data_IF_579458151637
#
_entry.id   IF_579458151637
#
_cell.length_a   1.000
_cell.length_b   1.000
_cell.length_c   1.000
_cell.angle_alpha   90.00
_cell.angle_beta   90.00
_cell.angle_gamma   90.00
#
_symmetry.space_group_name_H-M   'P 1'
#
loop_
_entity.id
_entity.type
_entity.pdbx_description
1 polymer ?
#
# COMPACT_ATOMS: atom_id res chain seq x y z
N UNK A 1 35.09 -48.97 17.91
CA UNK A 1 34.79 -47.33 18.45
C UNK A 1 35.46 -46.32 17.18
N UNK A 2 34.63 -45.91 16.87
CA UNK A 2 34.91 -44.50 16.53
C UNK A 2 33.73 -44.31 15.40
N UNK A 3 32.38 -43.73 16.14
CA UNK A 3 31.56 -42.83 15.67
C UNK A 3 31.24 -41.25 16.23
N UNK A 4 31.75 -40.55 16.04
CA UNK A 4 32.03 -38.56 16.71
C UNK A 4 32.48 -37.97 15.83
N UNK A 5 31.72 -37.49 14.85
CA UNK A 5 31.81 -36.24 13.96
C UNK A 5 30.78 -36.23 13.16
N UNK A 6 29.33 -35.99 13.13
CA UNK A 6 28.04 -36.22 12.34
C UNK A 6 27.19 -35.14 13.13
N UNK A 7 26.81 -34.79 14.39
CA UNK A 7 26.16 -33.85 14.93
C UNK A 7 26.13 -32.29 14.48
N UNK A 8 27.81 -32.05 14.12
CA UNK A 8 27.89 -30.12 14.42
C UNK A 8 27.44 -29.70 13.03
N UNK A 9 27.44 -30.74 11.87
CA UNK A 9 27.17 -29.80 10.51
C UNK A 9 25.73 -30.06 10.02
N UNK A 10 24.87 -30.78 10.98
CA UNK A 10 23.90 -30.72 10.76
C UNK A 10 22.70 -30.12 11.62
N UNK A 11 23.23 -29.56 12.79
CA UNK A 11 22.65 -28.19 13.68
C UNK A 11 22.71 -26.77 12.81
N UNK A 12 24.06 -26.76 12.26
CA UNK A 12 24.31 -25.71 11.50
C UNK A 12 23.34 -25.39 10.04
N UNK A 13 23.22 -26.53 9.41
CA UNK A 13 22.08 -26.59 8.57
C UNK A 13 21.12 -26.27 8.59
N UNK A 14 20.49 -27.08 9.82
CA UNK A 14 19.33 -26.77 10.23
C UNK A 14 19.25 -25.14 10.53
N UNK A 15 19.87 -24.73 11.09
CA UNK A 15 19.78 -22.88 11.43
C UNK A 15 19.98 -22.31 10.35
N UNK A 16 20.76 -22.28 9.07
CA UNK A 16 20.69 -22.20 8.08
C UNK A 16 19.50 -22.15 7.32
N UNK A 17 19.05 -23.21 7.12
CA UNK A 17 17.42 -23.60 6.64
C UNK A 17 16.79 -23.16 7.30
N UNK A 18 16.31 -22.56 9.00
CA UNK A 18 15.59 -21.59 9.95
C UNK A 18 15.64 -20.52 9.52
N UNK A 19 17.14 -19.81 9.46
CA UNK A 19 16.92 -18.01 8.59
C UNK A 19 16.66 -18.15 7.81
N UNK A 20 16.65 -18.83 6.41
CA UNK A 20 16.16 -18.59 5.32
C UNK A 20 14.94 -19.21 4.77
N UNK A 21 14.08 -19.54 6.17
CA UNK A 21 12.64 -19.81 5.85
C UNK A 21 12.26 -18.57 6.69
N UNK A 22 12.95 -18.34 7.56
CA UNK A 22 12.05 -16.45 8.10
C UNK A 22 12.38 -15.41 7.28
N UNK A 23 13.49 -15.60 6.37
CA UNK A 23 13.79 -14.59 5.77
C UNK A 23 12.26 -14.81 4.19
N UNK A 24 12.18 -15.72 3.84
CA UNK A 24 10.83 -16.19 2.96
C UNK A 24 10.02 -15.96 3.58
N UNK A 25 9.56 -16.03 4.51
CA UNK A 25 8.13 -15.71 5.66
C UNK A 25 7.80 -13.72 5.57
N UNK A 26 9.26 -12.96 5.39
CA UNK A 26 8.96 -11.72 4.97
C UNK A 26 8.66 -11.37 3.77
N UNK A 27 7.36 -12.45 3.30
CA UNK A 27 6.62 -11.82 1.95
C UNK A 27 6.07 -10.45 2.27
N UNK A 28 6.43 -9.64 1.77
CA UNK A 28 6.57 -8.00 1.46
C UNK A 28 5.08 -7.49 2.58
N UNK A 29 4.64 -6.89 3.23
CA UNK A 29 4.02 -6.27 3.74
C UNK A 29 3.72 -5.23 2.27
N UNK A 30 3.36 -5.47 1.83
CA UNK A 30 2.81 -4.43 0.10
C UNK A 30 2.07 -3.54 1.17
N UNK A 31 2.32 -2.23 1.06
CA UNK A 31 1.64 -1.33 1.56
C UNK A 31 0.17 -1.08 1.17
N UNK A 32 -0.60 -1.17 2.11
CA UNK A 32 -2.04 -1.23 1.79
C UNK A 32 -2.06 -0.24 1.03
N UNK A 33 -2.97 -0.61 -0.05
CA UNK A 33 -3.16 -0.24 -1.34
C UNK A 33 -4.20 1.00 -0.85
N UNK A 34 -4.37 2.43 -0.97
CA UNK A 34 -4.82 3.06 -0.39
C UNK A 34 -6.22 3.58 -0.52
N UNK A 35 -6.93 2.32 0.43
CA UNK A 35 -8.47 2.31 0.42
C UNK A 35 -9.25 3.54 -0.37
N UNK A 36 -9.83 3.60 -1.23
CA UNK A 36 -10.75 4.36 -1.95
C UNK A 36 -11.60 4.89 -0.81
N UNK A 37 -11.80 6.52 -0.64
CA UNK A 37 -12.33 7.17 0.32
C UNK A 37 -14.15 6.55 0.48
N UNK A 38 -14.52 6.33 0.88
CA UNK A 38 -16.02 6.10 1.23
C UNK A 38 -17.10 6.78 0.77
N UNK A 39 -16.80 8.43 0.18
CA UNK A 39 -17.56 9.39 -0.70
C UNK A 39 -17.01 9.17 -1.91
N UNK A 40 -16.27 8.33 -2.24
CA UNK A 40 -15.59 8.20 -3.59
C UNK A 40 -15.80 7.04 -4.31
N UNK A 41 -16.34 6.74 -5.21
CA UNK A 41 -15.93 5.86 -6.67
C UNK A 41 -14.52 5.94 -7.14
N UNK A 42 -13.60 5.24 -6.60
CA UNK A 42 -12.34 4.77 -8.01
C UNK A 42 -12.58 3.55 -8.52
N UNK A 43 -12.13 4.01 -9.68
CA UNK A 43 -11.56 2.81 -10.71
C UNK A 43 -9.95 2.61 -10.42
N UNK A 44 -9.42 2.33 -11.63
CA UNK A 44 -8.09 2.31 -12.04
C UNK A 44 -7.40 3.49 -12.14
N UNK A 45 -7.87 4.41 -12.82
CA UNK A 45 -7.38 5.84 -13.65
C UNK A 45 -8.47 6.91 -12.91
N UNK A 46 -9.42 6.88 -12.57
CA UNK A 46 -10.53 7.64 -12.09
C UNK A 46 -10.98 7.12 -10.89
N UNK A 47 -11.08 8.36 -10.02
CA UNK A 47 -12.13 8.40 -9.05
C UNK A 47 -12.68 10.01 -9.25
N UNK A 48 -14.31 9.04 -8.65
CA UNK A 48 -15.69 10.18 -8.61
C UNK A 48 -15.82 10.14 -7.43
N UNK A 49 -15.90 11.12 -6.88
CA UNK A 49 -16.12 11.91 -5.33
C UNK A 49 -17.70 12.93 -5.45
N UNK A 50 -18.46 12.01 -4.71
CA UNK A 50 -20.48 12.39 -4.12
C UNK A 50 -19.88 13.03 -2.85
N UNK A 51 -21.10 14.16 -2.84
CA UNK A 51 -21.01 14.61 -1.39
C UNK A 51 -19.94 14.34 -0.19
N UNK A 52 -19.15 14.80 -1.08
CA UNK A 52 -17.37 15.29 -0.34
C UNK A 52 -17.52 16.35 0.40
N UNK A 53 -17.81 16.46 1.91
CA UNK A 53 -17.96 17.67 2.86
C UNK A 53 -16.33 18.25 2.89
N UNK A 54 -15.31 17.71 2.29
CA UNK A 54 -14.35 18.31 2.11
C UNK A 54 -13.45 17.49 1.54
N UNK A 55 -11.97 17.95 0.86
CA UNK A 55 -11.47 16.89 -0.73
C UNK A 55 -10.60 15.46 0.31
N UNK A 56 -11.07 15.18 -0.11
CA UNK A 56 -10.58 13.37 0.74
C UNK A 56 -8.80 13.20 0.11
N UNK A 57 -7.78 13.37 1.36
CA UNK A 57 -6.61 13.24 0.85
C UNK A 57 -6.01 11.61 0.88
N UNK A 58 -7.09 10.77 1.40
CA UNK A 58 -6.97 9.44 0.89
C UNK A 58 -7.68 8.71 -0.26
N UNK A 59 -7.39 9.61 -1.47
CA UNK A 59 -7.61 9.14 -3.15
C UNK A 59 -6.26 8.48 -3.05
N UNK A 60 -6.54 7.31 -3.77
CA UNK A 60 -5.09 7.08 -4.67
C UNK A 60 -4.24 7.43 -5.68
N UNK A 61 -2.72 7.72 -5.30
CA UNK A 61 -2.26 8.62 -6.12
C UNK A 61 -2.03 8.42 -7.14
N UNK A 62 -2.44 6.89 -7.77
CA UNK A 62 -2.21 6.27 -9.27
C UNK A 62 -3.67 6.83 -9.93
N UNK A 63 -4.16 7.58 -9.45
CA UNK A 63 -6.23 8.60 -10.18
C UNK A 63 -4.81 9.27 -11.37
N UNK A 64 -5.26 9.36 -12.39
CA UNK A 64 -5.12 10.29 -13.44
C UNK A 64 -6.44 11.50 -13.61
N UNK A 65 -7.80 10.98 -13.01
CA UNK A 65 -8.97 11.89 -13.68
C UNK A 65 -9.51 11.57 -12.14
N UNK A 66 -10.16 13.00 -11.46
CA UNK A 66 -10.59 13.19 -10.10
C UNK A 66 -11.73 14.27 -10.39
N UNK A 67 -12.93 13.88 -10.05
CA UNK A 67 -14.31 14.33 -10.38
C UNK A 67 -14.79 14.64 -8.95
N UNK A 68 -15.63 15.51 -8.18
CA UNK A 68 -16.61 16.54 -7.45
C UNK A 68 -17.67 16.88 -8.24
N UNK A 69 -18.93 15.76 -7.57
CA UNK A 69 -20.09 16.03 -7.70
C UNK A 69 -20.98 16.23 -6.25
N UNK A 70 -21.75 17.47 -6.52
CA UNK A 70 -22.26 17.68 -5.15
C UNK A 70 -21.95 18.22 -3.78
N UNK A 71 -20.36 18.54 -4.25
CA UNK A 71 -19.45 18.61 -2.85
C UNK A 71 -19.76 19.45 -1.62
N UNK A 72 -20.24 19.37 -0.66
CA UNK A 72 -20.14 20.38 0.63
C UNK A 72 -19.30 21.26 0.55
N UNK A 73 -17.78 21.17 0.35
CA UNK A 73 -16.79 21.99 0.08
C UNK A 73 -16.98 23.54 -0.50
N UNK A 74 -16.61 24.40 0.06
CA UNK A 74 -16.84 26.32 -0.70
C UNK A 74 -15.56 26.60 -0.84
N UNK A 75 -14.38 26.15 -0.66
CA UNK A 75 -12.49 26.21 -0.54
C UNK A 75 -12.15 25.00 -0.70
N UNK A 76 -11.23 25.43 -2.17
CA UNK A 76 -9.67 24.75 -2.50
C UNK A 76 -8.45 25.36 -1.73
N UNK A 77 -8.17 24.46 -0.59
CA UNK A 77 -6.82 25.43 0.07
C UNK A 77 -5.90 24.61 -1.20
N UNK A 78 -4.79 25.29 -0.73
CA UNK A 78 -3.15 24.95 -1.72
C UNK A 78 -2.37 23.91 -1.32
N UNK A 79 -2.37 23.00 -1.86
CA UNK A 79 -1.87 21.55 -1.46
C UNK A 79 -3.03 20.43 -1.59
N UNK A 80 -4.17 20.56 -1.95
CA UNK A 80 -5.23 19.57 -1.43
C UNK A 80 -4.88 18.42 -2.42
N UNK A 81 -4.27 19.03 -3.31
CA UNK A 81 -4.29 17.49 -4.61
C UNK A 81 -2.28 16.88 -4.46
N UNK A 82 -1.87 17.38 -3.19
CA UNK A 82 -0.60 16.95 -3.15
C UNK A 82 -0.47 14.88 -3.11
N UNK A 83 -1.38 14.59 -2.92
CA UNK A 83 -1.40 12.98 -2.27
C UNK A 83 -2.05 12.52 -4.45
N UNK A 84 -2.57 13.23 -5.38
CA UNK A 84 -2.89 12.56 -6.31
C UNK A 84 -2.15 13.40 -7.27
N UNK A 85 -0.52 13.19 -7.43
CA UNK A 85 0.71 14.24 -8.22
C UNK A 85 0.19 13.81 -9.60
N UNK A 86 -0.51 12.36 -10.10
CA UNK A 86 -0.15 11.72 -11.39
C UNK A 86 -1.23 12.68 -12.19
N UNK A 87 -2.51 13.50 -11.74
CA UNK A 87 -3.17 14.16 -12.06
C UNK A 87 -2.97 14.55 -13.16
N UNK A 88 -4.04 14.70 -14.33
CA UNK A 88 -3.88 15.07 -15.90
C UNK A 88 -5.12 16.55 -15.92
N UNK A 89 -4.89 17.15 -16.35
CA UNK A 89 -5.71 18.32 -16.38
C UNK A 89 -6.30 18.81 -17.58
#
# INVERSE_FOLDING_TARGET
>A
QRMGTACIPLKRIAYFLCLLSALLLTEGKKPAKPKCPAVCTCTKDNALCENARSIPRTVPPDVISLSFVRSGFTEISEGSFLFTPSLQL
#
